data_IF_856324154474
#
_entry.id   IF_856324154474
#
_cell.length_a   1.000
_cell.length_b   1.000
_cell.length_c   1.000
_cell.angle_alpha   90.00
_cell.angle_beta   90.00
_cell.angle_gamma   90.00
#
_symmetry.space_group_name_H-M   'P 1'
#
loop_
_entity.id
_entity.type
_entity.pdbx_description
1 polymer ?
#
# COMPACT_ATOMS: atom_id res chain seq x y z
N UNK A 1 21.04 14.05 3.47
CA UNK A 1 22.45 13.40 3.98
C UNK A 1 22.36 12.25 2.81
N UNK A 2 23.35 12.14 1.77
CA UNK A 2 22.72 10.95 0.94
C UNK A 2 23.96 9.98 1.48
N UNK A 3 23.61 8.17 0.88
CA UNK A 3 24.49 7.48 1.14
C UNK A 3 25.86 7.75 0.65
N UNK A 4 26.28 8.15 0.24
CA UNK A 4 27.75 9.13 -0.17
C UNK A 4 28.06 9.52 0.93
N UNK A 5 27.07 10.65 1.62
CA UNK A 5 27.53 11.88 2.85
C UNK A 5 27.49 11.04 3.89
N UNK A 6 27.02 9.72 4.12
CA UNK A 6 27.14 8.96 5.14
C UNK A 6 28.57 8.34 5.56
N UNK A 7 28.81 7.62 4.25
CA UNK A 7 30.11 6.89 3.90
C UNK A 7 31.20 7.77 4.47
N UNK A 8 31.23 8.76 3.68
CA UNK A 8 32.01 9.74 3.79
C UNK A 8 31.96 10.56 5.57
N UNK A 9 31.24 11.12 6.21
CA UNK A 9 31.14 11.43 7.69
C UNK A 9 31.47 10.34 8.53
N UNK A 10 31.61 9.30 8.09
CA UNK A 10 32.08 7.65 9.01
C UNK A 10 33.49 7.48 8.81
N UNK A 11 34.05 7.78 7.58
CA UNK A 11 35.54 7.45 6.71
C UNK A 11 35.97 8.93 7.65
N UNK A 12 35.62 9.91 8.14
CA UNK A 12 36.10 11.14 8.29
C UNK A 12 36.31 10.92 9.75
N UNK A 13 35.30 10.25 10.91
CA UNK A 13 35.05 10.02 11.97
C UNK A 13 36.29 9.09 12.58
N UNK A 14 36.03 7.91 11.29
CA UNK A 14 37.31 7.12 11.99
C UNK A 14 38.64 7.57 11.50
N UNK A 15 38.88 8.08 10.77
CA UNK A 15 40.07 8.40 10.71
C UNK A 15 40.99 9.12 11.38
N UNK A 16 40.28 9.63 12.64
CA UNK A 16 40.74 11.01 13.49
C UNK A 16 41.24 10.05 14.37
N UNK A 17 41.22 8.41 14.84
CA UNK A 17 41.99 7.36 15.18
C UNK A 17 43.09 6.53 14.47
N UNK A 18 44.02 6.35 14.93
CA UNK A 18 44.92 5.55 14.85
C UNK A 18 44.98 4.69 14.28
N UNK A 19 43.93 3.78 14.80
CA UNK A 19 43.80 2.23 14.21
C UNK A 19 43.00 1.69 13.25
N UNK A 20 42.22 3.01 12.71
CA UNK A 20 41.26 3.09 11.49
C UNK A 20 40.42 1.83 11.66
N UNK A 21 39.61 1.38 10.32
CA UNK A 21 38.99 0.30 10.67
C UNK A 21 39.22 -0.54 10.74
N UNK A 22 38.26 -1.58 12.24
CA UNK A 22 38.28 -2.87 12.28
C UNK A 22 38.90 -3.92 10.95
N UNK A 23 39.45 -4.92 11.47
CA UNK A 23 39.13 -6.14 10.80
C UNK A 23 37.92 -6.71 10.08
N UNK A 24 37.69 -6.72 8.88
CA UNK A 24 36.36 -7.19 8.37
C UNK A 24 35.31 -8.34 9.04
N UNK A 25 36.30 -9.48 9.84
CA UNK A 25 35.52 -9.84 10.68
C UNK A 25 35.27 -10.18 12.08
N UNK A 26 35.87 -8.89 12.89
CA UNK A 26 35.27 -8.01 13.75
C UNK A 26 34.11 -7.25 13.39
N UNK A 27 34.03 -5.98 12.30
CA UNK A 27 33.00 -5.49 11.69
C UNK A 27 32.08 -6.17 11.53
N UNK A 28 31.95 -7.30 10.71
CA UNK A 28 30.36 -7.93 10.41
C UNK A 28 30.08 -9.06 12.02
N UNK A 29 31.13 -9.33 13.24
CA UNK A 29 30.48 -9.99 14.55
C UNK A 29 29.76 -8.96 15.12
N UNK A 30 30.12 -7.45 15.22
CA UNK A 30 29.45 -6.49 15.80
C UNK A 30 28.15 -6.44 14.98
N UNK A 31 28.15 -6.10 13.92
CA UNK A 31 26.74 -5.74 13.22
C UNK A 31 25.65 -6.69 13.53
N UNK A 32 26.25 -8.30 13.87
CA UNK A 32 25.21 -9.30 14.34
C UNK A 32 24.74 -9.28 15.87
N UNK A 33 25.90 -8.86 16.12
CA UNK A 33 25.04 -8.13 17.96
C UNK A 33 24.04 -6.93 18.12
N UNK A 34 24.07 -5.89 17.11
CA UNK A 34 23.21 -4.54 16.87
C UNK A 34 22.29 -5.28 16.04
N UNK A 35 22.31 -6.32 15.00
CA UNK A 35 20.94 -6.91 14.52
C UNK A 35 20.15 -8.18 15.55
N UNK A 36 21.48 -8.35 15.99
CA UNK A 36 20.41 -9.33 17.87
C UNK A 36 19.56 -7.77 18.43
N UNK A 37 19.77 -7.14 18.78
CA UNK A 37 19.37 -5.66 19.66
C UNK A 37 18.27 -5.18 19.20
N UNK A 38 18.26 -5.14 17.73
CA UNK A 38 16.94 -4.65 16.96
C UNK A 38 15.64 -5.48 16.50
N UNK A 39 16.51 -6.87 16.92
CA UNK A 39 15.51 -8.03 16.50
C UNK A 39 14.66 -8.45 18.01
N UNK A 40 15.59 -7.81 18.93
CA UNK A 40 14.81 -7.66 20.34
C UNK A 40 13.97 -6.54 20.42
N UNK A 41 13.99 -5.61 20.20
CA UNK A 41 13.44 -4.69 19.82
C UNK A 41 11.73 -4.78 19.20
N UNK A 42 12.33 -4.86 17.99
CA UNK A 42 11.33 -5.36 17.08
C UNK A 42 10.47 -6.51 18.04
N UNK A 43 11.25 -7.28 18.44
CA UNK A 43 9.78 -8.51 19.41
C UNK A 43 9.54 -8.01 20.79
N UNK A 44 10.02 -7.27 21.14
CA UNK A 44 9.29 -6.34 22.10
C UNK A 44 8.08 -5.22 21.95
N UNK A 45 7.83 -5.20 20.78
CA UNK A 45 7.19 -3.96 20.49
C UNK A 45 5.91 -4.78 19.39
N UNK A 46 5.83 -5.97 18.66
CA UNK A 46 5.12 -6.44 18.01
C UNK A 46 5.25 -7.90 18.31
N UNK A 47 6.11 -8.51 19.04
CA UNK A 47 5.72 -10.13 19.57
C UNK A 47 4.75 -10.29 20.67
N UNK A 48 4.53 -11.55 20.90
CA UNK A 48 3.65 -11.74 21.43
C UNK A 48 3.88 -11.86 23.05
N UNK A 49 4.93 -11.19 23.18
CA UNK A 49 5.03 -10.78 24.70
C UNK A 49 4.47 -9.43 25.25
N UNK A 50 3.62 -9.17 25.82
CA UNK A 50 3.04 -8.37 26.77
C UNK A 50 3.97 -7.35 27.42
N UNK A 51 4.96 -6.03 26.99
CA UNK A 51 5.32 -5.18 28.42
C UNK A 51 4.52 -5.20 29.19
N UNK A 52 5.22 -4.95 30.73
CA UNK A 52 5.37 -4.74 32.13
C UNK A 52 5.26 -3.34 31.84
N UNK A 53 6.23 -2.78 31.25
CA UNK A 53 5.78 -0.79 31.30
C UNK A 53 6.02 -0.45 29.92
N UNK A 54 5.85 0.65 29.89
CA UNK A 54 6.02 1.20 28.78
C UNK A 54 7.01 2.48 28.63
N UNK A 55 7.82 2.23 29.71
CA UNK A 55 9.11 3.08 29.88
C UNK A 55 10.56 2.73 29.32
N UNK A 56 10.61 1.50 28.63
CA UNK A 56 11.51 0.81 28.59
C UNK A 56 12.16 0.92 26.61
N UNK A 57 11.82 1.38 26.08
CA UNK A 57 11.91 1.45 24.48
C UNK A 57 13.29 2.11 24.22
N UNK A 58 14.29 1.24 23.84
CA UNK A 58 14.93 1.78 23.09
C UNK A 58 14.53 2.41 21.61
N UNK A 59 15.04 3.57 21.56
CA UNK A 59 13.88 3.68 19.99
C UNK A 59 14.64 2.74 19.08
N UNK A 60 13.53 1.92 18.33
CA UNK A 60 13.87 1.00 17.45
C UNK A 60 15.00 1.54 16.24
N UNK A 61 14.85 3.67 16.00
CA UNK A 61 15.35 4.13 14.76
C UNK A 61 16.71 3.78 15.58
N UNK A 62 17.22 3.96 17.05
CA UNK A 62 18.78 3.93 16.91
C UNK A 62 19.22 2.91 16.96
N UNK A 63 18.54 1.61 17.37
CA UNK A 63 19.45 0.27 16.64
C UNK A 63 19.20 0.07 15.45
N UNK A 64 18.42 0.38 14.57
CA UNK A 64 18.17 0.38 13.04
C UNK A 64 19.67 1.34 12.67
N UNK A 65 19.99 2.50 13.36
CA UNK A 65 20.99 3.36 12.98
C UNK A 65 22.13 2.51 13.28
N UNK A 66 22.44 1.86 14.35
CA UNK A 66 23.77 1.32 14.62
C UNK A 66 24.00 0.05 13.89
N UNK A 67 22.72 -1.01 13.46
CA UNK A 67 23.05 -1.70 12.38
C UNK A 67 23.19 -1.13 10.21
N UNK A 68 22.69 0.07 10.65
CA UNK A 68 23.59 0.96 9.05
C UNK A 68 24.80 1.25 9.72
N UNK A 69 25.20 1.76 10.90
CA UNK A 69 26.17 2.45 11.24
C UNK A 69 27.98 0.79 10.74
N UNK A 70 27.23 0.13 11.18
CA UNK A 70 28.07 -0.74 11.29
C UNK A 70 28.62 -1.52 9.85
N UNK A 71 27.04 -1.81 8.95
CA UNK A 71 27.01 -2.00 7.87
C UNK A 71 27.88 -1.04 6.37
N UNK A 72 27.85 0.50 7.28
CA UNK A 72 28.94 1.69 6.52
C UNK A 72 30.52 1.20 6.52
N UNK A 73 30.50 0.99 8.47
CA UNK A 73 32.25 0.75 8.48
C UNK A 73 32.38 -0.50 7.37
N UNK A 74 31.85 -1.25 7.72
CA UNK A 74 32.03 -2.32 6.86
C UNK A 74 32.93 -2.55 5.27
N UNK A 75 31.57 -1.77 4.76
CA UNK A 75 31.84 -1.12 2.94
C UNK A 75 32.60 -0.36 3.23
N UNK A 76 32.94 0.87 3.96
CA UNK A 76 34.31 1.70 3.70
C UNK A 76 35.23 0.82 3.73
N UNK A 77 35.69 -0.11 5.27
CA UNK A 77 36.88 -0.90 5.45
C UNK A 77 37.31 -1.63 3.84
N UNK A 78 36.35 -1.87 3.01
CA UNK A 78 36.14 -2.83 2.02
C UNK A 78 36.35 -1.81 0.49
N UNK A 79 36.18 -1.08 0.67
CA UNK A 79 36.61 0.06 -0.41
C UNK A 79 35.44 0.15 -1.41
N UNK A 80 33.91 -0.30 -1.02
CA UNK A 80 32.37 -0.51 -1.41
C UNK A 80 31.63 0.75 -1.35
N UNK A 81 31.61 1.44 -2.70
CA UNK A 81 30.39 2.30 -2.43
C UNK A 81 29.10 1.78 -2.79
N UNK A 82 28.54 1.90 -1.38
CA UNK A 82 26.73 2.00 -1.18
C UNK A 82 25.95 2.16 -1.91
N UNK A 83 26.20 3.41 -2.41
CA UNK A 83 25.17 4.29 -3.40
C UNK A 83 25.36 3.20 -4.76
N UNK A 84 26.61 3.43 -5.32
CA UNK A 84 26.49 2.46 -6.65
C UNK A 84 25.90 0.93 -5.99
N UNK A 85 26.44 0.11 -5.14
CA UNK A 85 25.88 -1.19 -5.08
C UNK A 85 23.83 -0.86 -4.72
N UNK A 86 23.53 0.01 -4.25
CA UNK A 86 22.30 0.56 -4.03
C UNK A 86 21.76 0.51 -5.38
N UNK A 87 21.98 1.82 -6.23
CA UNK A 87 21.28 1.71 -7.45
C UNK A 87 21.16 0.44 -8.22
N UNK A 88 22.25 -0.18 -8.31
CA UNK A 88 22.36 -1.13 -8.92
C UNK A 88 21.70 -2.87 -8.22
N UNK A 89 21.42 -2.78 -7.09
CA UNK A 89 20.43 -3.07 -6.14
C UNK A 89 18.68 -3.31 -6.89
N UNK A 90 18.46 -1.71 -6.49
CA UNK A 90 17.46 -1.16 -7.21
C UNK A 90 16.99 -1.61 -8.76
N UNK A 91 17.83 -1.48 -9.60
CA UNK A 91 18.07 -1.59 -10.50
C UNK A 91 17.43 -3.32 -10.94
N UNK A 92 18.13 -3.90 -10.19
CA UNK A 92 17.75 -5.74 -10.21
C UNK A 92 16.11 -6.00 -9.72
N UNK A 93 15.84 -5.11 -8.23
CA UNK A 93 14.66 -5.24 -7.69
C UNK A 93 13.67 -4.69 -9.06
N UNK A 94 13.66 -3.45 -9.12
CA UNK A 94 12.60 -3.19 -10.56
C UNK A 94 12.74 -3.71 -11.62
N UNK A 95 13.94 -4.32 -12.05
CA UNK A 95 13.52 -5.36 -13.26
C UNK A 95 13.56 -7.10 -13.21
N UNK A 96 13.73 -7.15 -11.81
CA UNK A 96 12.90 -9.01 -11.37
C UNK A 96 11.75 -8.35 -10.58
N UNK A 97 11.38 -7.90 -10.26
CA UNK A 97 9.64 -7.40 -10.22
C UNK A 97 9.14 -6.95 -10.79
N UNK A 98 9.80 -6.11 -12.15
CA UNK A 98 8.72 -6.14 -13.37
C UNK A 98 7.62 -7.15 -13.41
N UNK A 99 8.09 -8.89 -13.06
CA UNK A 99 7.43 -9.66 -13.52
C UNK A 99 6.78 -10.62 -12.30
N UNK A 100 7.05 -10.09 -10.77
CA UNK A 100 7.27 -10.78 -9.74
C UNK A 100 5.91 -10.18 -8.86
N UNK A 101 5.73 -9.15 -8.52
CA UNK A 101 5.15 -8.23 -7.61
C UNK A 101 4.29 -6.83 -8.55
N UNK A 102 2.84 -7.17 -8.56
CA UNK A 102 2.23 -6.00 -9.58
C UNK A 102 2.60 -4.59 -8.84
N UNK A 103 2.99 -3.62 -9.65
CA UNK A 103 3.14 -2.07 -9.40
C UNK A 103 1.85 -1.89 -9.44
N UNK A 104 1.79 -0.59 -8.48
CA UNK A 104 1.12 -0.13 -8.66
C UNK A 104 1.04 1.19 -8.79
N UNK A 105 0.23 1.23 -10.20
CA UNK A 105 0.23 2.09 -11.30
C UNK A 105 -1.06 2.86 -10.94
N UNK A 106 -0.77 3.14 -9.82
CA UNK A 106 -1.88 4.15 -9.32
C UNK A 106 -1.52 5.93 -9.42
N UNK A 107 -1.68 6.31 -10.96
CA UNK A 107 -0.78 7.51 -11.95
C UNK A 107 -1.77 8.43 -11.34
N UNK A 108 -2.88 8.37 -11.12
CA UNK A 108 -3.94 9.77 -10.12
C UNK A 108 -3.64 9.92 -8.99
N UNK A 109 -3.41 8.85 -7.92
CA UNK A 109 -3.26 8.84 -6.78
C UNK A 109 -1.88 9.56 -6.09
N UNK A 110 -2.24 10.78 -5.42
CA UNK A 110 -1.21 11.29 -4.42
C UNK A 110 -1.43 11.36 -3.39
N UNK A 111 0.81 11.13 -2.59
CA UNK A 111 0.17 11.58 -0.91
C UNK A 111 -0.66 11.55 -0.49
N UNK A 112 -1.12 12.86 -0.52
CA UNK A 112 -2.62 13.72 -0.26
C UNK A 112 -3.70 12.92 0.10
N UNK A 113 -3.87 12.24 -1.07
CA UNK A 113 -5.03 11.37 -1.12
C UNK A 113 -5.05 10.56 0.39
N UNK A 114 -4.03 9.70 0.21
CA UNK A 114 -3.49 8.94 1.19
C UNK A 114 -3.61 9.06 3.19
N UNK A 115 -3.72 10.11 2.68
CA UNK A 115 -3.72 11.22 4.14
C UNK A 115 -4.85 11.41 4.37
N UNK A 116 -5.93 12.13 3.20
CA UNK A 116 -6.73 12.13 3.14
C UNK A 116 -7.94 11.38 3.72
N UNK A 117 -7.70 10.01 2.90
CA UNK A 117 -8.27 8.83 3.06
C UNK A 117 -8.02 8.19 4.89
N UNK A 118 -6.72 8.41 4.95
CA UNK A 118 -6.49 7.99 6.62
C UNK A 118 -6.99 8.66 7.80
N UNK A 119 -7.43 10.05 7.51
CA UNK A 119 -8.10 10.99 8.84
C UNK A 119 -9.68 10.92 8.10
N UNK A 120 -9.99 10.19 7.46
CA UNK A 120 -11.19 10.40 7.04
C UNK A 120 -12.39 9.44 7.61
N UNK A 121 -13.04 10.29 8.19
CA UNK A 121 -14.49 9.55 9.06
C UNK A 121 -16.02 9.87 8.73
N UNK A 122 -16.25 10.43 7.25
CA UNK A 122 -17.13 10.12 7.21
C UNK A 122 -17.18 9.56 5.27
N UNK A 123 -18.45 9.16 4.72
CA UNK A 123 -18.53 8.86 2.97
C UNK A 123 -18.48 10.24 2.29
N UNK A 124 -18.69 11.19 2.80
CA UNK A 124 -18.64 12.92 2.07
C UNK A 124 -17.14 12.88 1.74
N UNK A 125 -15.92 12.73 2.78
CA UNK A 125 -14.57 12.88 2.87
C UNK A 125 -13.77 11.73 2.09
N UNK A 126 -14.06 10.66 1.79
CA UNK A 126 -13.93 9.86 1.09
C UNK A 126 -14.62 10.25 -0.43
N UNK A 127 -15.58 10.61 -0.43
CA UNK A 127 -15.95 10.70 -1.87
C UNK A 127 -15.55 12.03 -2.33
N UNK A 128 -15.05 13.12 -1.40
CA UNK A 128 -14.12 14.24 -2.10
C UNK A 128 -12.62 13.60 -2.84
N UNK A 129 -12.16 12.85 -2.50
CA UNK A 129 -10.80 12.05 -2.94
C UNK A 129 -11.39 11.43 -3.91
N UNK A 130 -11.98 10.47 -3.79
CA UNK A 130 -12.64 10.13 -4.82
C UNK A 130 -13.27 10.55 -6.71
N UNK A 131 -13.84 11.72 -6.17
CA UNK A 131 -14.08 13.05 -7.11
C UNK A 131 -13.30 13.43 -7.71
N UNK A 132 -12.06 14.40 -6.65
CA UNK A 132 -10.75 14.59 -7.42
C UNK A 132 -10.07 13.81 -8.18
N UNK A 133 -9.88 12.18 -8.06
CA UNK A 133 -9.14 11.63 -8.60
C UNK A 133 -9.66 10.89 -10.06
N UNK A 134 -11.25 10.83 -9.99
CA UNK A 134 -12.14 11.06 -11.38
C UNK A 134 -11.81 12.17 -12.08
N UNK A 135 -11.84 13.31 -11.77
CA UNK A 135 -11.49 14.94 -12.39
C UNK A 135 -10.29 14.70 -13.19
N UNK A 136 -9.30 14.14 -12.52
CA UNK A 136 -8.19 14.12 -13.25
C UNK A 136 -7.54 12.82 -14.37
N UNK A 137 -8.63 11.27 -14.29
CA UNK A 137 -8.36 10.83 -15.08
C UNK A 137 -8.74 10.77 -16.40
N UNK A 138 -8.28 10.14 -17.74
CA UNK A 138 -8.85 10.07 -18.68
C UNK A 138 -9.58 9.73 -19.57
N UNK A 139 -10.50 10.26 -19.43
CA UNK A 139 -11.96 9.80 -20.19
C UNK A 139 -12.00 8.77 -21.28
N UNK A 140 -12.82 8.03 -21.62
CA UNK A 140 -14.03 7.88 -20.46
C UNK A 140 -13.51 6.44 -19.46
N UNK A 141 -13.83 6.53 -18.36
CA UNK A 141 -13.56 6.19 -16.93
C UNK A 141 -14.34 4.66 -16.50
N UNK A 142 -13.78 3.76 -16.37
CA UNK A 142 -13.87 2.72 -16.01
C UNK A 142 -13.92 1.69 -14.62
N UNK A 143 -15.43 1.04 -14.06
CA UNK A 143 -14.99 0.78 -12.91
C UNK A 143 -14.97 -1.20 -12.51
N UNK A 144 -14.16 -1.82 -11.81
CA UNK A 144 -14.50 -3.16 -11.83
C UNK A 144 -15.57 -3.47 -10.61
N UNK A 145 -16.45 -4.17 -10.78
CA UNK A 145 -17.34 -4.16 -9.45
C UNK A 145 -17.43 -5.57 -9.22
N UNK A 146 -17.67 -6.35 -8.39
CA UNK A 146 -17.36 -7.84 -7.70
C UNK A 146 -17.63 -7.84 -6.26
N UNK A 147 -17.42 -9.02 -5.33
CA UNK A 147 -17.01 -8.75 -3.76
C UNK A 147 -15.40 -8.61 -3.41
N UNK A 148 -15.66 -7.40 -2.86
CA UNK A 148 -14.75 -6.64 -2.64
C UNK A 148 -14.43 -7.05 -0.67
N UNK A 149 -15.45 -5.73 -0.07
CA UNK A 149 -15.46 -6.61 1.12
C UNK A 149 -16.16 -7.53 2.17
N UNK A 150 -17.15 -8.29 0.76
CA UNK A 150 -17.84 -9.42 1.45
C UNK A 150 -17.97 -9.77 0.55
N UNK A 151 -17.82 -11.64 0.46
CA UNK A 151 -18.60 -12.59 -0.62
C UNK A 151 -17.09 -12.82 -1.32
N UNK A 152 -17.41 -13.70 -2.38
CA UNK A 152 -16.16 -13.93 -3.22
C UNK A 152 -15.08 -14.97 -2.71
N UNK A 153 -13.87 -14.77 -2.90
CA UNK A 153 -12.85 -15.81 -2.28
C UNK A 153 -12.71 -16.28 -0.93
N UNK A 154 -13.52 -15.52 0.01
CA UNK A 154 -13.44 -16.02 1.35
C UNK A 154 -12.63 -15.03 2.42
N UNK A 155 -12.15 -13.97 1.52
CA UNK A 155 -11.51 -12.73 2.38
C UNK A 155 -10.86 -11.13 1.68
N UNK A 156 -11.12 -10.65 2.21
CA UNK A 156 -10.95 -9.39 1.52
C UNK A 156 -9.74 -9.15 1.26
N UNK A 157 -8.56 -9.50 2.21
CA UNK A 157 -7.25 -9.33 1.19
C UNK A 157 -7.63 -10.42 -0.40
N UNK A 158 -8.22 -11.55 -0.32
CA UNK A 158 -7.83 -12.01 -1.60
C UNK A 158 -9.01 -11.53 -3.01
N UNK A 159 -9.74 -10.93 -2.16
CA UNK A 159 -11.09 -10.28 -3.30
C UNK A 159 -10.31 -8.73 -3.39
N UNK A 160 -9.67 -8.01 -2.40
CA UNK A 160 -9.04 -6.86 -3.15
C UNK A 160 -7.70 -7.54 -4.27
N UNK A 161 -6.67 -8.44 -4.01
CA UNK A 161 -5.90 -9.06 -4.91
C UNK A 161 -6.83 -9.23 -6.31
N UNK A 162 -7.54 -9.73 -6.24
CA UNK A 162 -8.55 -10.43 -7.45
C UNK A 162 -8.82 -8.74 -8.06
N UNK A 163 -9.57 -7.76 -7.12
CA UNK A 163 -9.92 -6.46 -8.21
C UNK A 163 -8.55 -5.78 -8.61
N UNK A 164 -6.77 -5.49 -7.83
CA UNK A 164 -5.89 -5.22 -8.55
C UNK A 164 -5.72 -6.25 -9.46
N UNK A 165 -5.51 -7.64 -9.36
CA UNK A 165 -5.12 -8.03 -10.78
C UNK A 165 -5.86 -7.70 -11.89
N UNK A 166 -7.38 -7.71 -11.89
CA UNK A 166 -8.47 -7.53 -12.70
C UNK A 166 -8.32 -5.73 -13.32
N UNK A 167 -7.56 -4.75 -12.26
CA UNK A 167 -7.47 -3.33 -12.52
C UNK A 167 -6.11 -3.38 -13.44
N UNK A 168 -5.48 -4.11 -13.23
CA UNK A 168 -4.01 -4.17 -13.94
C UNK A 168 -4.10 -4.88 -15.33
N UNK A 169 -5.33 -5.73 -15.60
CA UNK A 169 -5.27 -6.49 -16.73
C UNK A 169 -6.22 -5.45 -17.75
N UNK A 170 -7.09 -4.96 -17.55
CA UNK A 170 -8.06 -4.02 -18.00
C UNK A 170 -6.82 -2.38 -18.44
N UNK A 171 -6.08 -2.28 -17.76
CA UNK A 171 -5.11 -0.82 -17.90
C UNK A 171 -4.32 -1.63 -18.71
N UNK A 172 -3.63 -2.54 -19.30
CA UNK A 172 -2.97 -2.93 -20.28
C UNK A 172 -3.49 -3.37 -21.50
N UNK A 173 -5.08 -3.53 -21.39
CA UNK A 173 -5.77 -3.28 -22.60
C UNK A 173 -6.53 -1.71 -22.96
N UNK A 174 -5.84 -0.93 -22.28
CA UNK A 174 -5.91 0.42 -22.55
C UNK A 174 -7.28 1.04 -21.87
N UNK A 175 -8.14 0.53 -21.02
CA UNK A 175 -9.09 0.76 -20.06
C UNK A 175 -8.40 1.67 -18.87
N UNK A 176 -8.93 2.85 -18.31
CA UNK A 176 -8.89 3.78 -17.42
C UNK A 176 -9.95 3.18 -16.47
N UNK A 177 -9.35 2.82 -15.23
CA UNK A 177 -9.99 1.63 -14.30
C UNK A 177 -9.65 2.93 -12.72
N UNK A 178 -11.18 3.01 -12.67
CA UNK A 178 -10.84 3.33 -10.99
C UNK A 178 -10.73 2.76 -9.69
N UNK A 179 -9.60 2.68 -9.51
CA UNK A 179 -8.95 1.90 -8.55
C UNK A 179 -9.72 1.85 -6.95
N UNK A 180 -10.65 1.59 -6.95
CA UNK A 180 -11.49 1.40 -5.24
C UNK A 180 -10.89 0.46 -4.19
N UNK A 181 -9.63 0.01 -4.42
CA UNK A 181 -9.11 -0.40 -3.37
C UNK A 181 -8.65 0.44 -2.56
N UNK A 182 -7.83 1.37 -2.23
CA UNK A 182 -7.43 1.94 -1.74
C UNK A 182 -8.38 2.32 -0.50
N UNK A 183 -9.56 2.95 -0.75
CA UNK A 183 -10.74 3.21 -0.22
C UNK A 183 -11.38 2.64 0.83
N UNK A 184 -10.90 0.94 0.92
CA UNK A 184 -11.32 -0.26 1.67
C UNK A 184 -10.88 -0.11 3.38
N UNK A 185 -10.06 0.39 3.77
CA UNK A 185 -9.09 0.83 5.27
C UNK A 185 -10.19 1.69 5.95
N UNK A 186 -10.34 3.23 4.73
CA UNK A 186 -11.34 3.93 5.50
C UNK A 186 -12.92 3.67 5.57
N UNK A 187 -13.23 3.04 4.85
CA UNK A 187 -14.73 2.65 4.55
C UNK A 187 -15.23 1.70 5.93
N UNK A 188 -13.80 0.99 6.05
CA UNK A 188 -13.65 -0.34 7.38
C UNK A 188 -13.99 0.38 8.50
N UNK A 189 -13.06 1.76 8.70
CA UNK A 189 -13.11 2.38 9.89
C UNK A 189 -14.28 2.75 10.09
N UNK A 190 -14.63 3.87 9.00
CA UNK A 190 -16.45 4.85 9.21
C UNK A 190 -17.37 3.93 9.05
N UNK A 191 -18.08 2.41 8.92
CA UNK A 191 -18.19 1.21 9.59
C UNK A 191 -17.89 0.81 11.01
N UNK A 192 -16.57 0.82 11.37
CA UNK A 192 -16.19 0.57 12.70
C UNK A 192 -17.04 1.56 13.77
N UNK A 193 -17.37 2.62 13.32
CA UNK A 193 -17.76 4.17 14.29
C UNK A 193 -19.15 3.95 14.02
N UNK A 194 -19.81 3.14 12.93
CA UNK A 194 -21.20 3.02 12.98
C UNK A 194 -21.71 1.40 13.50
N UNK A 195 -21.11 0.54 14.40
CA UNK A 195 -21.52 -0.30 15.05
C UNK A 195 -23.07 -0.35 15.68
N UNK A 196 -23.75 0.30 15.96
CA UNK A 196 -25.11 0.39 16.05
C UNK A 196 -26.10 0.06 15.04
N UNK A 197 -25.38 0.16 14.10
CA UNK A 197 -26.23 0.13 12.60
C UNK A 197 -26.24 -1.32 12.33
N UNK A 198 -27.30 -2.35 11.53
CA UNK A 198 -27.26 -2.95 10.62
C UNK A 198 -26.64 -3.39 9.43
N UNK A 199 -26.28 -4.37 9.79
CA UNK A 199 -25.62 -4.53 8.20
C UNK A 199 -26.02 -3.89 7.01
N UNK A 200 -27.37 -4.09 6.80
CA UNK A 200 -28.58 -3.43 6.14
C UNK A 200 -28.24 -1.86 5.96
N UNK A 201 -28.39 -1.29 6.94
CA UNK A 201 -28.27 0.21 7.09
C UNK A 201 -26.93 0.80 7.10
N UNK A 202 -25.89 -0.29 7.30
CA UNK A 202 -24.69 0.22 6.99
C UNK A 202 -24.15 -0.24 5.44
N UNK A 203 -24.73 -0.66 4.59
CA UNK A 203 -24.70 -0.82 3.51
C UNK A 203 -25.21 0.17 2.73
N UNK A 204 -26.34 0.33 3.00
CA UNK A 204 -27.50 1.32 2.51
C UNK A 204 -26.42 3.07 2.17
N UNK A 205 -25.95 3.04 3.49
CA UNK A 205 -25.59 4.60 3.80
C UNK A 205 -23.71 4.62 3.19
N UNK A 206 -23.12 3.72 2.90
CA UNK A 206 -22.14 3.14 1.83
C UNK A 206 -22.56 3.42 0.44
N UNK A 207 -23.55 2.59 -0.04
CA UNK A 207 -23.96 2.75 -1.30
C UNK A 207 -24.98 4.11 -1.95
N UNK A 208 -25.61 4.68 -0.66
CA UNK A 208 -25.95 5.98 -1.58
C UNK A 208 -25.46 7.02 -0.99
N UNK A 209 -24.28 6.78 -0.06
CA UNK A 209 -23.24 8.46 0.44
C UNK A 209 -22.09 8.07 -1.21
N UNK A 210 -21.33 7.35 -0.91
CA UNK A 210 -20.29 7.10 -1.56
C UNK A 210 -20.17 6.61 -3.37
N UNK A 211 -21.29 5.60 -3.83
CA UNK A 211 -20.90 4.75 -4.95
C UNK A 211 -22.16 5.62 -5.68
N UNK A 212 -23.28 6.11 -5.31
CA UNK A 212 -24.32 6.90 -5.93
C UNK A 212 -24.01 8.15 -6.18
N UNK A 213 -23.16 8.87 -5.42
CA UNK A 213 -22.86 10.22 -6.49
C UNK A 213 -21.62 10.41 -7.36
N UNK A 214 -20.66 9.17 -7.14
CA UNK A 214 -19.83 8.53 -8.20
C UNK A 214 -20.60 8.66 -9.72
N UNK A 215 -21.75 7.44 -9.46
CA UNK A 215 -22.45 7.23 -10.46
C UNK A 215 -22.86 8.33 -11.30
N UNK A 216 -23.48 8.95 -10.49
CA UNK A 216 -24.46 10.44 -10.74
C UNK A 216 -23.46 11.51 -11.43
N UNK A 217 -22.77 11.62 -11.01
CA UNK A 217 -21.46 12.46 -11.64
C UNK A 217 -21.32 12.09 -13.36
N UNK A 218 -21.67 10.77 -13.96
CA UNK A 218 -21.46 10.54 -15.23
C UNK A 218 -20.05 10.43 -15.61
N UNK A 219 -18.94 10.05 -15.01
CA UNK A 219 -17.47 9.94 -14.99
C UNK A 219 -17.36 8.60 -15.53
N UNK A 220 -18.10 7.91 -14.44
CA UNK A 220 -18.10 6.34 -15.08
C UNK A 220 -18.71 6.23 -15.98
N UNK A 221 -18.06 5.38 -16.83
CA UNK A 221 -18.96 5.52 -18.49
C UNK A 221 -19.16 3.55 -18.76
N UNK A 222 -18.48 2.56 -18.02
CA UNK A 222 -18.09 1.37 -18.31
C UNK A 222 -17.94 0.70 -16.67
N UNK A 223 -18.63 -0.61 -16.36
CA UNK A 223 -18.39 -1.11 -15.60
C UNK A 223 -18.26 -2.98 -15.75
N UNK A 224 -17.26 -3.15 -15.25
CA UNK A 224 -16.48 -4.39 -15.51
C UNK A 224 -16.71 -5.48 -14.09
N UNK A 225 -17.97 -6.18 -14.76
CA UNK A 225 -18.12 -7.29 -13.59
C UNK A 225 -17.40 -8.67 -13.41
N UNK A 226 -16.51 -8.93 -12.27
CA UNK A 226 -16.12 -9.99 -12.55
C UNK A 226 -17.08 -11.44 -11.78
N UNK A 227 -16.44 -12.66 -12.30
CA UNK A 227 -16.82 -13.48 -11.89
C UNK A 227 -17.47 -14.03 -10.78
N UNK A 228 -18.39 -14.25 -10.43
CA UNK A 228 -19.11 -14.31 -8.94
C UNK A 228 -19.20 -13.32 -8.62
N UNK A 229 -19.87 -11.96 -8.91
CA UNK A 229 -19.94 -10.73 -8.41
C UNK A 229 -21.70 -10.73 -8.29
N UNK A 230 -22.52 -11.45 -8.76
CA UNK A 230 -23.94 -11.38 -8.04
C UNK A 230 -23.92 -12.32 -6.87
N UNK A 231 -22.88 -12.95 -6.16
CA UNK A 231 -22.29 -13.01 -4.68
C UNK A 231 -22.48 -11.87 -3.65
N UNK A 232 -22.25 -10.54 -4.03
CA UNK A 232 -22.01 -9.06 -3.51
C UNK A 232 -23.12 -8.20 -3.72
N UNK A 233 -23.81 -8.01 -2.33
CA UNK A 233 -24.72 -7.15 -2.77
C UNK A 233 -24.46 -5.59 -3.43
N UNK A 234 -23.41 -5.43 -2.83
CA UNK A 234 -22.73 -4.15 -3.66
C UNK A 234 -22.85 -4.29 -5.41
N UNK A 235 -21.97 -5.27 -5.61
CA UNK A 235 -22.13 -5.07 -7.00
C UNK A 235 -23.46 -5.06 -7.70
N UNK A 236 -24.45 -6.46 -6.97
CA UNK A 236 -25.74 -6.06 -7.43
C UNK A 236 -26.22 -5.13 -7.29
N UNK A 237 -26.18 -4.05 -6.52
CA UNK A 237 -26.59 -2.58 -6.39
C UNK A 237 -26.47 -2.21 -7.63
N UNK A 238 -24.90 -1.90 -7.50
CA UNK A 238 -24.13 -1.59 -8.72
C UNK A 238 -24.28 -1.70 -10.41
N UNK A 239 -24.58 -2.86 -10.45
CA UNK A 239 -25.81 -3.38 -11.69
C UNK A 239 -26.61 -2.93 -12.13
N UNK A 240 -27.54 -2.78 -11.01
CA UNK A 240 -29.12 -2.09 -11.42
C UNK A 240 -29.09 -0.74 -11.25
N UNK A 241 -27.89 -0.08 -10.37
CA UNK A 241 -27.55 1.27 -11.28
C UNK A 241 -26.93 1.58 -12.77
N UNK A 242 -26.54 0.60 -12.83
CA UNK A 242 -25.48 0.74 -14.44
C UNK A 242 -26.69 0.46 -15.04
N UNK A 243 -27.71 -0.05 -15.17
CA UNK A 243 -29.06 0.41 -16.09
C UNK A 243 -29.97 1.15 -15.75
N UNK A 244 -29.98 1.74 -14.88
CA UNK A 244 -30.79 2.71 -14.46
C UNK A 244 -29.86 4.06 -15.32
N UNK A 245 -28.91 4.13 -15.11
CA UNK A 245 -28.32 5.35 -15.43
C UNK A 245 -27.35 5.10 -16.80
N UNK A 246 -27.84 4.44 -17.74
CA UNK A 246 -27.12 3.42 -18.71
C UNK A 246 -25.51 3.76 -19.24
N UNK A 247 -25.28 3.18 -17.92
CA UNK A 247 -23.50 2.73 -17.85
C UNK A 247 -23.47 1.53 -18.62
N UNK A 248 -22.50 1.55 -19.48
CA UNK A 248 -22.03 0.13 -19.90
C UNK A 248 -21.57 -0.67 -18.96
N UNK A 249 -22.38 -2.24 -19.51
CA UNK A 249 -22.04 -3.25 -18.47
C UNK A 249 -21.21 -4.54 -19.43
N UNK A 250 -20.16 -5.00 -18.75
CA UNK A 250 -19.01 -5.99 -19.43
C UNK A 250 -19.35 -7.11 -17.94
N UNK A 251 -19.03 -8.35 -18.84
CA UNK A 251 -18.92 -9.18 -18.20
C UNK A 251 -17.48 -9.72 -18.56
N UNK A 252 -17.31 -10.20 -17.44
CA UNK A 252 -15.39 -10.68 -17.79
C UNK A 252 -15.74 -12.18 -17.29
N UNK A 253 -14.53 -12.69 -18.39
CA UNK A 253 -14.68 -14.47 -18.57
C UNK A 253 -14.06 -15.01 -17.15
N UNK A 254 -14.58 -16.22 -16.44
CA UNK A 254 -13.95 -16.71 -15.18
C UNK A 254 -12.57 -17.33 -15.63
N UNK A 255 -11.77 -16.93 -14.64
CA UNK A 255 -10.17 -16.46 -14.57
C UNK A 255 -9.40 -15.22 -15.41
N UNK A 256 -10.40 -14.14 -15.67
CA UNK A 256 -9.61 -12.93 -16.19
C UNK A 256 -8.63 -12.20 -15.02
#
# INVERSE_FOLDING_TARGET
MTIKDMQKEVDEWISQYKVGYYPPLAIITQSVEELGELAREVNNRYGPRIKKSPSDTAEIGEEITDVIFAMICLANSQGINLEEKWKKKMEKCYGRDDNRWEKIENKHWEQEHFEKLNNANSYDEILNVAMDILQKMPQPVSQVCGPLTSGGKGSILANADCFRKTILKLGNQSHNIFDQVPFEKAIQKIRANQSHLSQEESNTLLLEGFYLPIFKSGFIKKLFFISGWESSQGARWEHEKAKEFGIEIIYLEENF
#
